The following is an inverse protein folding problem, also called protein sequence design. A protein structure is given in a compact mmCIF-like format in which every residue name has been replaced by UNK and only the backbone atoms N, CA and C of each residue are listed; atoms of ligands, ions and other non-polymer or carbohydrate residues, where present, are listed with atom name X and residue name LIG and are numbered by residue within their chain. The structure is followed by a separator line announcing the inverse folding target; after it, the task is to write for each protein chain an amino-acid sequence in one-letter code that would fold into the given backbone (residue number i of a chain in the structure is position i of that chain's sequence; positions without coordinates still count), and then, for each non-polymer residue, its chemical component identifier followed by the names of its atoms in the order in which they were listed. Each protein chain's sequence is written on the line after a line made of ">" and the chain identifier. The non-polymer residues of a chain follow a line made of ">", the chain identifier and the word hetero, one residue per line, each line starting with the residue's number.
data_IF_214211537105
#
_entry.id   IF_214211537105
#
_cell.length_a   1.000
_cell.length_b   1.000
_cell.length_c   1.000
_cell.angle_alpha   90.00
_cell.angle_beta   90.00
_cell.angle_gamma   90.00
#
_symmetry.space_group_name_H-M   'P 1'
#
loop_
_entity.id
_entity.type
_entity.pdbx_description
1 polymer ?
#
# COMPACT_ATOMS: atom_id res chain seq x y z
N UNK A 1 45.65 -0.29 -76.14
CA UNK A 1 46.36 -1.30 -75.71
C UNK A 1 46.93 -0.94 -74.32
N UNK A 2 47.14 -1.41 -73.30
CA UNK A 2 47.38 -0.88 -71.90
C UNK A 2 46.53 -0.04 -71.09
N UNK A 3 46.07 -0.43 -69.71
CA UNK A 3 45.96 -0.07 -68.47
C UNK A 3 47.16 0.57 -67.69
N UNK A 4 46.31 1.29 -67.04
CA UNK A 4 46.67 1.10 -65.80
C UNK A 4 46.02 2.71 -64.90
N UNK A 5 45.34 2.20 -63.37
CA UNK A 5 44.94 2.84 -62.12
C UNK A 5 45.86 3.75 -61.79
N UNK A 6 44.93 4.51 -61.17
CA UNK A 6 45.21 5.48 -59.55
C UNK A 6 44.27 6.47 -59.15
N UNK A 7 43.34 5.87 -58.32
CA UNK A 7 43.34 5.68 -57.29
C UNK A 7 43.20 6.87 -56.37
N UNK A 8 42.69 7.92 -55.98
CA UNK A 8 42.80 9.00 -55.20
C UNK A 8 41.71 9.17 -54.15
N UNK A 9 41.97 9.37 -53.20
CA UNK A 9 41.04 9.24 -51.50
C UNK A 9 40.19 10.13 -51.11
N UNK A 10 38.68 9.58 -51.25
CA UNK A 10 37.85 10.53 -50.96
C UNK A 10 38.37 10.34 -49.47
N UNK A 11 38.72 11.33 -48.81
CA UNK A 11 38.42 11.76 -47.17
C UNK A 11 36.97 11.72 -46.20
N UNK A 12 35.88 10.53 -46.13
CA UNK A 12 35.13 10.60 -45.85
C UNK A 12 35.14 11.00 -44.16
N UNK A 13 34.57 12.37 -43.98
CA UNK A 13 34.64 13.29 -42.55
C UNK A 13 33.22 12.53 -42.30
N UNK A 14 33.17 11.46 -41.69
CA UNK A 14 31.75 11.20 -40.83
C UNK A 14 31.85 11.53 -39.76
N UNK A 15 31.24 12.58 -39.24
CA UNK A 15 30.68 13.45 -38.19
C UNK A 15 30.17 12.50 -37.89
N UNK A 16 29.96 11.55 -36.77
CA UNK A 16 29.52 10.89 -35.87
C UNK A 16 29.11 12.10 -34.63
N UNK A 17 28.20 12.79 -35.02
CA UNK A 17 26.90 13.67 -33.81
C UNK A 17 26.67 12.45 -33.10
N UNK A 18 27.05 11.92 -31.94
CA UNK A 18 26.82 10.82 -31.08
C UNK A 18 25.78 11.89 -30.42
N UNK A 19 24.47 11.98 -30.70
CA UNK A 19 23.25 12.21 -29.73
C UNK A 19 23.60 11.55 -28.45
N UNK A 20 24.19 12.28 -27.08
CA UNK A 20 24.65 12.28 -25.80
C UNK A 20 23.55 12.76 -25.22
N UNK A 21 22.54 11.62 -25.20
CA UNK A 21 21.34 11.34 -24.64
C UNK A 21 21.84 11.50 -23.38
N UNK A 22 21.63 12.59 -22.58
CA UNK A 22 21.34 13.01 -20.80
C UNK A 22 21.10 12.18 -19.89
N UNK A 23 22.27 11.32 -19.79
CA UNK A 23 22.62 10.65 -18.79
C UNK A 23 22.39 11.56 -17.34
N UNK A 24 20.91 11.71 -17.23
CA UNK A 24 20.77 12.24 -15.96
C UNK A 24 21.17 11.08 -14.60
N UNK A 25 21.91 11.77 -14.08
CA UNK A 25 23.02 10.63 -13.04
C UNK A 25 21.76 10.45 -11.84
N UNK A 26 22.02 9.27 -11.53
CA UNK A 26 21.11 8.46 -10.87
C UNK A 26 20.89 8.90 -9.24
N UNK A 27 19.69 9.61 -8.60
CA UNK A 27 20.00 9.92 -7.86
C UNK A 27 19.30 9.02 -6.77
N UNK A 28 19.88 9.02 -5.34
CA UNK A 28 19.59 8.70 -4.43
C UNK A 28 18.49 9.08 -3.68
N UNK A 29 17.75 8.33 -3.04
CA UNK A 29 16.18 8.03 -3.05
C UNK A 29 16.22 8.18 -1.42
N UNK A 30 16.93 7.46 -0.11
CA UNK A 30 17.35 8.02 0.79
C UNK A 30 17.49 9.44 1.63
N UNK A 31 17.68 10.29 0.53
CA UNK A 31 18.11 11.83 1.05
C UNK A 31 16.23 12.42 1.20
N UNK A 32 15.59 11.66 0.36
CA UNK A 32 14.26 12.50 0.05
C UNK A 32 13.36 12.54 1.23
N UNK A 33 13.07 14.21 1.53
CA UNK A 33 12.27 13.65 2.83
C UNK A 33 11.06 13.63 2.39
N UNK A 34 9.95 12.61 3.64
CA UNK A 34 8.65 12.23 3.61
C UNK A 34 8.47 11.52 2.67
N UNK A 35 9.22 10.94 1.95
CA UNK A 35 9.34 9.59 1.15
C UNK A 35 8.60 8.13 1.63
N UNK A 36 7.13 8.37 1.60
CA UNK A 36 6.02 7.10 1.86
C UNK A 36 5.87 5.60 0.97
N UNK A 37 5.71 6.34 -0.18
CA UNK A 37 5.93 5.83 -1.28
C UNK A 37 7.21 5.67 -2.40
N UNK A 38 6.99 4.47 -3.31
CA UNK A 38 8.02 4.47 -4.36
C UNK A 38 7.15 3.42 -5.47
N UNK A 39 7.18 3.95 -6.49
CA UNK A 39 6.94 3.20 -7.77
C UNK A 39 8.43 2.81 -8.73
N UNK A 40 7.78 1.18 -8.83
CA UNK A 40 8.93 0.52 -9.25
C UNK A 40 9.49 0.67 -10.89
N UNK A 41 10.64 1.36 -11.34
CA UNK A 41 10.83 1.72 -12.58
C UNK A 41 11.26 0.47 -13.83
N UNK A 42 12.08 -0.38 -12.85
CA UNK A 42 12.59 -1.36 -13.57
C UNK A 42 12.64 -3.29 -12.93
N UNK A 43 11.98 -3.93 -13.15
CA UNK A 43 11.49 -5.18 -12.74
C UNK A 43 13.05 -5.70 -11.06
N UNK A 44 12.90 -5.42 -10.26
CA UNK A 44 13.50 -5.36 -9.19
C UNK A 44 13.55 -6.90 -8.23
N UNK A 45 14.20 -7.37 -7.25
CA UNK A 45 13.77 -8.17 -6.08
C UNK A 45 14.05 -6.97 -5.24
N UNK A 46 12.63 -6.93 -4.39
CA UNK A 46 12.67 -6.14 -2.93
C UNK A 46 12.25 -7.05 -2.09
N UNK A 47 12.44 -8.25 -1.55
CA UNK A 47 12.66 -9.35 -0.75
C UNK A 47 10.94 -10.16 -0.71
N UNK A 48 10.41 -9.82 -1.66
CA UNK A 48 9.07 -10.49 -1.84
C UNK A 48 9.56 -12.01 -2.26
N UNK A 49 8.20 -13.19 -1.94
CA UNK A 49 8.77 -14.00 -3.01
C UNK A 49 7.20 -14.22 -3.28
N UNK A 50 7.02 -15.35 -4.16
CA UNK A 50 6.09 -15.69 -5.13
C UNK A 50 5.62 -17.14 -4.54
N UNK A 51 4.90 -17.56 -4.35
CA UNK A 51 4.18 -18.63 -3.48
C UNK A 51 4.07 -19.71 -4.77
N UNK A 52 4.56 -20.93 -4.66
CA UNK A 52 4.68 -21.91 -5.93
C UNK A 52 4.13 -22.93 -5.61
N UNK A 53 2.95 -23.94 -5.65
CA UNK A 53 3.19 -25.35 -5.26
C UNK A 53 3.96 -25.49 -3.40
N UNK A 54 3.21 -24.30 -2.46
CA UNK A 54 4.10 -24.69 -1.20
C UNK A 54 5.19 -23.61 -1.12
N UNK A 55 5.75 -23.71 -2.46
CA UNK A 55 7.31 -22.97 -2.08
C UNK A 55 7.52 -21.52 -2.56
N UNK A 56 8.58 -21.07 -1.79
CA UNK A 56 8.90 -19.86 -1.98
C UNK A 56 9.95 -19.88 -3.13
N UNK A 57 9.56 -18.95 -4.13
CA UNK A 57 10.81 -18.77 -5.32
C UNK A 57 10.63 -16.84 -5.22
N UNK A 58 11.74 -16.70 -5.44
CA UNK A 58 12.07 -15.13 -5.50
C UNK A 58 11.47 -14.27 -6.44
N UNK A 59 10.49 -13.19 -6.24
CA UNK A 59 9.58 -12.80 -7.37
C UNK A 59 10.48 -11.31 -7.72
N UNK A 60 10.96 -11.11 -8.78
CA UNK A 60 11.36 -9.70 -9.08
C UNK A 60 9.65 -8.81 -9.41
N UNK A 61 9.63 -8.40 -8.40
CA UNK A 61 8.78 -7.15 -8.21
C UNK A 61 8.46 -6.06 -9.61
N UNK A 62 7.43 -6.41 -10.27
CA UNK A 62 7.31 -6.25 -11.79
C UNK A 62 7.27 -4.43 -11.97
N UNK A 63 8.04 -3.75 -13.19
CA UNK A 63 7.46 -2.52 -13.22
C UNK A 63 5.92 -2.02 -13.03
N UNK A 64 6.24 -0.66 -12.52
CA UNK A 64 4.57 -0.01 -12.31
C UNK A 64 3.97 -0.71 -10.97
N UNK A 65 4.37 -1.28 -10.38
CA UNK A 65 4.36 -1.75 -8.71
C UNK A 65 4.68 -0.82 -8.01
N UNK A 66 3.36 -0.37 -7.03
CA UNK A 66 3.79 0.64 -5.82
C UNK A 66 3.62 -0.02 -4.66
N UNK A 67 5.10 0.38 -3.96
CA UNK A 67 5.55 -0.40 -2.95
C UNK A 67 5.35 1.08 -2.01
N UNK A 68 5.43 0.31 -0.40
CA UNK A 68 5.55 1.18 0.51
C UNK A 68 6.45 1.19 1.22
N UNK A 69 7.39 2.59 2.00
CA UNK A 69 8.31 2.42 2.43
C UNK A 69 8.71 2.11 3.76
N UNK A 70 8.98 0.93 4.29
CA UNK A 70 8.85 0.92 6.06
C UNK A 70 10.38 1.52 6.66
N UNK A 71 11.15 1.13 5.86
CA UNK A 71 12.44 2.02 6.68
C UNK A 71 13.55 2.20 5.54
N UNK A 72 14.31 3.30 6.05
CA UNK A 72 15.39 3.73 5.35
C UNK A 72 16.75 3.96 5.97
N UNK A 73 17.48 2.96 6.10
CA UNK A 73 19.24 3.51 5.55
C UNK A 73 19.82 4.45 5.12
N UNK A 74 20.10 5.62 5.55
CA UNK A 74 20.60 6.51 5.07
C UNK A 74 21.94 6.14 4.18
N UNK A 75 22.31 6.14 3.90
CA UNK A 75 23.79 6.85 3.28
C UNK A 75 24.57 6.99 4.30
N UNK A 76 26.17 6.58 4.71
CA UNK A 76 26.72 6.49 5.56
C UNK A 76 28.28 6.19 4.83
N UNK A 77 29.36 7.24 5.26
CA UNK A 77 30.69 6.89 5.06
C UNK A 77 30.82 6.17 3.12
N UNK A 78 29.93 7.21 2.42
CA UNK A 78 29.80 7.13 0.64
C UNK A 78 29.38 5.93 0.64
N UNK A 79 28.85 4.75 1.48
CA UNK A 79 27.68 3.82 1.31
C UNK A 79 26.38 4.88 0.38
N UNK A 80 25.58 3.82 -0.05
CA UNK A 80 24.51 4.19 -1.03
C UNK A 80 23.49 3.63 0.51
N UNK A 81 22.37 4.57 -0.02
CA UNK A 81 20.74 4.59 0.92
C UNK A 81 20.13 3.21 1.10
N UNK A 82 20.12 1.99 1.32
CA UNK A 82 18.86 1.00 1.54
C UNK A 82 17.26 1.63 2.15
N UNK A 83 16.74 0.90 1.53
CA UNK A 83 15.38 0.64 2.08
C UNK A 83 14.93 -0.76 2.10
N UNK A 84 14.22 -0.84 3.57
CA UNK A 84 13.01 -2.04 3.24
C UNK A 84 11.24 -1.54 3.07
N UNK A 85 11.38 -2.37 1.44
CA UNK A 85 10.07 -2.02 0.98
C UNK A 85 9.12 -2.95 0.86
N UNK A 86 8.05 -2.93 0.80
CA UNK A 86 6.79 -3.43 1.22
C UNK A 86 5.43 -2.80 -0.11
N UNK A 87 5.03 -4.05 -0.09
CA UNK A 87 3.50 -4.42 -1.37
C UNK A 87 2.44 -3.36 -0.33
N UNK A 88 2.33 -2.78 0.53
CA UNK A 88 1.45 -2.26 1.45
C UNK A 88 -0.07 -2.67 1.28
N UNK A 89 -0.76 -2.63 2.19
CA UNK A 89 -2.43 -3.91 1.95
C UNK A 89 -2.42 -4.07 0.74
N UNK A 90 -2.51 -5.33 0.24
CA UNK A 90 -2.95 -5.71 -0.87
C UNK A 90 -4.11 -7.12 -0.73
N UNK A 91 -4.85 -7.19 -1.85
CA UNK A 91 -6.11 -8.02 -2.19
C UNK A 91 -5.40 -9.61 -1.81
N UNK A 92 -6.70 -9.94 -1.07
CA UNK A 92 -6.36 -11.51 -0.31
C UNK A 92 -6.48 -11.95 -1.74
N UNK A 93 -6.67 -11.87 -2.94
CA UNK A 93 -6.28 -12.86 -3.89
C UNK A 93 -4.97 -13.13 -4.23
N UNK A 94 -3.74 -11.77 -4.16
CA UNK A 94 -2.70 -11.29 -4.14
C UNK A 94 -1.89 -11.83 -3.37
N UNK A 95 -2.10 -11.76 -1.81
CA UNK A 95 -1.90 -12.01 -0.90
C UNK A 95 -1.58 -13.43 -0.48
N UNK A 96 -2.71 -14.51 -1.13
CA UNK A 96 -2.54 -16.21 -1.58
C UNK A 96 -1.34 -16.53 -2.55
N UNK A 97 -0.81 -15.19 -3.33
CA UNK A 97 0.07 -15.85 -3.97
C UNK A 97 1.47 -15.08 -3.79
N UNK A 98 1.56 -14.14 -2.66
CA UNK A 98 2.58 -13.30 -2.53
C UNK A 98 3.04 -13.45 -0.90
N UNK A 99 4.38 -14.28 -0.71
CA UNK A 99 4.90 -14.00 0.69
C UNK A 99 5.85 -12.84 1.09
N UNK A 100 5.45 -11.83 1.46
CA UNK A 100 6.37 -11.00 2.10
C UNK A 100 7.13 -11.16 3.62
N UNK A 101 8.06 -11.83 3.54
CA UNK A 101 9.11 -12.19 4.92
C UNK A 101 9.00 -10.68 5.81
N UNK A 102 8.38 -11.05 6.83
CA UNK A 102 8.15 -9.78 7.93
C UNK A 102 9.08 -8.34 7.48
N UNK A 103 8.34 -7.36 7.00
CA UNK A 103 8.15 -6.07 7.34
C UNK A 103 9.82 -5.37 7.65
N UNK A 104 10.48 -5.22 6.65
CA UNK A 104 12.26 -4.94 7.00
C UNK A 104 13.30 -5.93 6.94
N UNK A 105 13.02 -6.89 6.51
CA UNK A 105 14.11 -7.98 6.78
C UNK A 105 14.83 -8.38 5.49
N UNK A 106 14.49 -7.61 4.63
CA UNK A 106 15.40 -7.48 3.12
C UNK A 106 15.73 -5.96 2.88
N UNK A 107 16.78 -5.74 2.88
CA UNK A 107 17.17 -4.23 2.48
C UNK A 107 17.87 -4.13 1.04
N UNK A 108 16.82 -3.47 0.14
CA UNK A 108 16.88 -3.06 -1.16
C UNK A 108 18.36 -1.84 -1.76
N UNK A 109 19.07 -2.09 -1.73
CA UNK A 109 20.98 -1.54 -1.59
C UNK A 109 20.28 -0.67 -2.91
N UNK A 110 19.54 -0.70 -4.19
CA UNK A 110 19.27 0.07 -5.21
C UNK A 110 18.44 0.88 -4.84
N UNK A 111 18.30 1.62 -4.01
CA UNK A 111 17.49 2.54 -3.43
C UNK A 111 17.49 3.71 -4.23
N UNK A 112 17.14 4.08 -5.34
CA UNK A 112 17.65 5.39 -6.66
C UNK A 112 16.72 5.28 -7.29
N UNK A 113 17.04 6.45 -8.60
CA UNK A 113 16.05 6.93 -9.04
C UNK A 113 16.32 6.41 -10.62
N UNK A 114 17.01 5.14 -10.47
CA UNK A 114 17.17 4.59 -11.60
C UNK A 114 16.29 3.12 -11.73
N UNK A 115 15.85 2.66 -10.25
CA UNK A 115 15.17 1.74 -9.90
C UNK A 115 13.87 2.08 -9.42
N UNK A 116 13.62 3.04 -9.35
CA UNK A 116 12.37 3.55 -8.18
C UNK A 116 11.88 4.98 -8.64
N UNK A 117 10.95 5.44 -8.82
CA UNK A 117 10.10 6.97 -8.34
C UNK A 117 9.45 7.40 -7.48
N UNK A 118 9.70 8.41 -7.22
CA UNK A 118 8.68 8.83 -5.31
C UNK A 118 7.20 8.70 -6.19
N UNK A 119 6.51 7.90 -5.31
CA UNK A 119 4.67 8.35 -5.61
C UNK A 119 4.20 8.87 -4.60
N UNK A 120 3.46 9.18 -5.09
CA UNK A 120 2.18 9.82 -4.30
C UNK A 120 0.88 8.97 -4.59
N UNK A 121 0.48 8.21 -3.74
CA UNK A 121 -0.71 7.67 -3.55
C UNK A 121 -1.93 8.62 -4.83
N UNK A 122 -2.42 7.53 -5.47
CA UNK A 122 -4.19 8.17 -6.29
C UNK A 122 -5.29 8.71 -5.37
N UNK A 123 -5.28 7.24 -4.15
CA UNK A 123 -6.40 7.76 -3.19
C UNK A 123 -5.26 7.55 -1.99
N UNK A 124 -5.09 7.99 -1.05
CA UNK A 124 -4.52 8.66 0.25
C UNK A 124 -5.08 7.62 1.42
N UNK A 125 -6.14 7.34 0.82
CA UNK A 125 -6.99 6.70 1.97
C UNK A 125 -6.64 5.03 1.60
N UNK A 126 -5.63 4.89 0.46
CA UNK A 126 -5.11 3.14 0.24
C UNK A 126 -4.47 2.78 1.39
N UNK A 127 -4.87 1.28 2.03
CA UNK A 127 -4.53 0.98 3.16
C UNK A 127 -5.34 1.10 4.52
N UNK A 128 -6.07 2.27 4.56
CA UNK A 128 -7.22 1.87 5.91
C UNK A 128 -8.13 1.20 5.57
N UNK A 129 -8.29 0.88 6.96
CA UNK A 129 -8.89 -0.40 8.03
C UNK A 129 -10.21 0.46 8.13
N UNK A 130 -11.30 0.56 7.75
CA UNK A 130 -12.75 1.51 8.18
C UNK A 130 -13.72 0.62 8.42
N UNK A 131 -13.97 0.69 10.03
CA UNK A 131 -14.50 0.04 10.64
C UNK A 131 -16.22 0.89 10.91
N UNK A 132 -17.16 -0.06 10.66
CA UNK A 132 -18.58 0.67 10.77
C UNK A 132 -19.03 1.22 12.22
N UNK A 133 -19.51 2.57 12.67
CA UNK A 133 -19.93 3.29 13.26
C UNK A 133 -19.45 3.91 13.60
N UNK A 134 -19.49 4.14 15.04
CA UNK A 134 -17.98 5.52 15.97
C UNK A 134 -17.37 4.49 17.24
N UNK A 135 -16.34 5.19 16.97
CA UNK A 135 -15.20 4.19 17.96
C UNK A 135 -15.76 3.82 19.33
N UNK A 136 -15.53 2.68 19.71
CA UNK A 136 -15.77 2.39 21.09
C UNK A 136 -15.01 1.60 21.55
N UNK A 137 -14.02 1.49 22.86
CA UNK A 137 -13.34 0.73 23.59
C UNK A 137 -14.38 -0.47 24.34
N UNK A 138 -15.33 0.20 24.56
CA UNK A 138 -16.94 -1.31 24.92
C UNK A 138 -17.18 -2.58 23.79
N UNK A 139 -17.45 -3.24 24.38
CA UNK A 139 -17.79 -4.91 23.53
C UNK A 139 -18.53 -4.51 22.67
N UNK A 140 -19.45 -2.99 22.54
CA UNK A 140 -20.77 -2.74 21.19
C UNK A 140 -19.55 -2.41 19.98
N UNK A 141 -18.45 -2.32 19.95
CA UNK A 141 -17.94 -1.79 18.65
C UNK A 141 -17.45 -3.17 18.16
N UNK A 142 -18.15 -4.17 18.98
CA UNK A 142 -17.15 -5.66 18.41
C UNK A 142 -17.61 -6.55 17.15
N UNK A 143 -17.10 -6.98 16.05
CA UNK A 143 -17.72 -7.67 14.69
C UNK A 143 -18.42 -6.69 14.25
N UNK A 144 -18.48 -4.94 14.42
CA UNK A 144 -19.12 -4.74 13.24
C UNK A 144 -18.42 -4.85 12.13
N UNK A 145 -19.19 -4.48 10.72
CA UNK A 145 -18.37 -4.31 9.57
C UNK A 145 -17.28 -3.58 9.39
N UNK A 146 -16.45 -4.35 8.39
CA UNK A 146 -14.98 -3.71 8.28
C UNK A 146 -14.62 -3.68 6.30
N UNK A 147 -14.23 -2.45 6.12
CA UNK A 147 -13.60 -3.11 4.71
C UNK A 147 -12.80 -2.40 4.75
N UNK A 148 -11.38 -2.42 3.52
CA UNK A 148 -10.35 -1.78 2.82
C UNK A 148 -10.46 -1.34 1.91
N UNK A 149 -9.33 -0.35 1.32
CA UNK A 149 -9.21 -0.34 0.31
C UNK A 149 -7.64 -0.46 -0.33
N UNK A 150 -7.40 -1.20 -1.30
CA UNK A 150 -6.29 -2.03 -1.23
C UNK A 150 -4.93 -1.19 -2.24
N UNK A 151 -3.50 -1.33 -2.24
CA UNK A 151 -3.04 -0.44 -3.17
C UNK A 151 -3.25 -0.77 -4.20
N UNK A 152 -3.70 -2.64 -4.79
CA UNK A 152 -3.66 -3.18 -5.76
C UNK A 152 -5.13 -2.98 -6.27
N UNK A 153 -6.01 -1.75 -5.79
CA UNK A 153 -7.12 -1.36 -6.34
C UNK A 153 -7.99 -2.08 -5.81
N UNK A 154 -8.31 -2.94 -5.22
CA UNK A 154 -9.43 -3.66 -4.62
C UNK A 154 -10.56 -2.75 -3.43
N UNK A 155 -11.49 -3.39 -3.71
CA UNK A 155 -12.14 -3.02 -2.63
C UNK A 155 -12.58 -4.66 -1.54
N UNK A 156 -12.49 -4.69 -0.47
CA UNK A 156 -12.77 -5.84 0.25
C UNK A 156 -13.37 -5.53 1.37
N UNK A 157 -14.47 -6.25 1.84
CA UNK A 157 -15.45 -6.52 2.66
C UNK A 157 -15.49 -7.49 3.55
N UNK A 158 -15.47 -7.01 5.22
CA UNK A 158 -15.81 -8.02 5.96
C UNK A 158 -17.36 -7.82 6.89
N UNK A 159 -18.42 -8.78 6.83
CA UNK A 159 -19.31 -8.70 7.31
C UNK A 159 -19.24 -9.35 8.80
N UNK A 160 -20.24 -8.97 9.37
CA UNK A 160 -20.52 -9.15 11.10
C UNK A 160 -20.42 -10.67 11.00
N UNK A 161 -21.22 -11.36 9.81
CA UNK A 161 -20.53 -12.64 10.54
C UNK A 161 -19.32 -13.36 10.07
N UNK A 162 -19.03 -12.78 9.16
CA UNK A 162 -17.53 -13.59 9.17
C UNK A 162 -16.63 -12.80 9.81
N UNK A 163 -16.56 -11.66 10.49
CA UNK A 163 -15.90 -11.46 11.72
C UNK A 163 -15.62 -12.10 12.95
N UNK A 164 -17.12 -12.63 13.40
CA UNK A 164 -17.38 -13.02 14.15
C UNK A 164 -17.17 -14.44 14.18
N UNK A 165 -17.02 -15.29 12.72
CA UNK A 165 -16.59 -16.70 12.40
C UNK A 165 -15.19 -16.65 12.43
N UNK A 166 -14.25 -15.77 12.82
CA UNK A 166 -12.65 -15.45 12.85
C UNK A 166 -12.49 -14.72 13.75
N UNK A 167 -13.22 -15.07 14.90
CA UNK A 167 -12.96 -13.83 16.16
C UNK A 167 -12.46 -12.52 15.99
N UNK A 168 -12.58 -11.75 15.02
CA UNK A 168 -12.07 -10.46 15.08
C UNK A 168 -12.54 -9.33 15.45
N UNK A 169 -12.81 -9.03 16.61
CA UNK A 169 -14.01 -7.98 16.98
C UNK A 169 -13.73 -6.86 16.90
N UNK A 170 -12.40 -6.05 16.47
CA UNK A 170 -12.22 -4.70 15.79
C UNK A 170 -11.05 -4.40 15.19
N UNK A 171 -10.87 -3.25 15.08
CA UNK A 171 -9.95 -2.58 14.60
C UNK A 171 -8.78 -1.91 15.18
N UNK A 172 -9.38 -1.95 16.66
CA UNK A 172 -8.76 -1.35 18.09
C UNK A 172 -7.78 -2.70 18.37
N UNK A 173 -8.25 -4.04 18.32
CA UNK A 173 -7.29 -4.90 18.75
C UNK A 173 -6.54 -5.46 17.55
N UNK A 174 -6.88 -5.40 16.32
CA UNK A 174 -6.50 -6.14 14.98
C UNK A 174 -6.20 -5.47 14.29
N UNK A 175 -6.07 -4.07 14.70
CA UNK A 175 -5.56 -3.04 13.79
C UNK A 175 -3.80 -2.51 13.36
N UNK A 176 -3.58 -3.03 14.58
CA UNK A 176 -2.16 -2.55 15.16
C UNK A 176 -0.91 -2.74 14.35
N UNK A 177 -1.22 -3.17 13.33
CA UNK A 177 0.51 -3.36 12.62
C UNK A 177 0.49 -2.74 10.97
N UNK A 178 1.53 -2.06 10.56
CA UNK A 178 1.49 -1.67 9.34
C UNK A 178 1.16 -2.70 8.49
N UNK A 179 0.51 -3.09 7.77
CA UNK A 179 -0.29 -3.60 6.93
C UNK A 179 -0.20 -4.90 6.35
N UNK A 180 1.12 -5.24 6.49
CA UNK A 180 1.95 -6.32 5.79
C UNK A 180 2.64 -7.28 7.03
N UNK A 181 2.01 -7.28 8.05
CA UNK A 181 2.32 -8.92 8.76
C UNK A 181 1.00 -9.77 8.60
N UNK A 182 1.19 -11.34 8.52
CA UNK A 182 0.58 -11.70 8.65
C UNK A 182 0.26 -12.27 9.69
N UNK A 183 0.41 -11.96 10.97
CA UNK A 183 0.27 -11.81 12.17
C UNK A 183 -0.99 -10.90 12.65
N UNK A 184 -2.14 -10.15 11.60
CA UNK A 184 -2.77 -9.62 11.94
C UNK A 184 -3.63 -10.32 11.26
N UNK A 185 -5.16 -11.11 11.60
CA UNK A 185 -5.67 -12.00 11.45
C UNK A 185 -6.76 -11.70 9.53
N UNK A 186 -7.00 -10.08 10.02
CA UNK A 186 -7.93 -10.06 9.48
C UNK A 186 -7.35 -9.55 7.78
N UNK A 187 -6.03 -9.69 7.96
CA UNK A 187 -5.33 -10.20 6.62
C UNK A 187 -5.34 -11.12 6.28
N UNK A 188 -5.12 -11.98 7.15
CA UNK A 188 -5.19 -13.66 6.66
C UNK A 188 -6.59 -14.61 6.43
N UNK A 189 -7.94 -13.71 6.43
CA UNK A 189 -9.27 -14.06 6.37
C UNK A 189 -9.61 -13.79 4.92
N UNK A 190 -10.30 -15.06 3.98
CA UNK A 190 -11.02 -14.21 2.89
C UNK A 190 -12.14 -13.30 3.40
N UNK A 191 -12.48 -12.30 2.22
CA UNK A 191 -13.46 -11.25 2.48
C UNK A 191 -14.62 -11.81 2.27
N UNK A 192 -16.03 -11.19 2.64
CA UNK A 192 -16.90 -11.02 2.57
C UNK A 192 -17.48 -10.94 0.49
N UNK A 193 -16.89 -10.29 0.49
CA UNK A 193 -16.96 -9.65 -0.98
C UNK A 193 -15.37 -8.76 -0.90
N UNK A 194 -15.51 -8.87 -2.27
CA UNK A 194 -14.18 -8.37 -2.90
C UNK A 194 -14.45 -7.70 -4.15
N UNK A 195 -14.02 -6.36 -4.54
CA UNK A 195 -14.45 -5.93 -6.14
C UNK A 195 -13.69 -5.15 -6.63
N UNK A 196 -12.95 -4.85 -8.14
CA UNK A 196 -11.90 -4.06 -8.71
C UNK A 196 -12.45 -3.06 -8.79
N UNK A 197 -11.89 -2.05 -8.25
CA UNK A 197 -12.22 -0.44 -8.31
C UNK A 197 -12.02 -0.45 -9.79
N UNK A 198 -12.62 0.31 -10.42
CA UNK A 198 -11.93 0.42 -12.09
C UNK A 198 -11.89 2.11 -12.41
N UNK A 199 -12.18 3.41 -11.17
CA UNK A 199 -11.81 4.05 -11.18
C UNK A 199 -11.91 5.28 -9.56
N UNK A 200 -10.71 5.96 -9.75
CA UNK A 200 -11.14 6.41 -8.07
C UNK A 200 -10.92 7.72 -8.08
N UNK A 201 -11.78 8.88 -7.42
CA UNK A 201 -11.05 9.94 -7.29
C UNK A 201 -10.86 10.51 -6.24
N UNK A 202 -10.04 11.59 -5.83
CA UNK A 202 -9.76 11.65 -4.13
C UNK A 202 -9.74 13.64 -4.64
N UNK A 203 -10.48 14.14 -3.84
CA UNK A 203 -10.86 15.86 -4.01
C UNK A 203 -11.20 16.02 -2.37
N UNK A 204 -9.91 16.86 -1.84
CA UNK A 204 -9.93 17.51 -0.69
C UNK A 204 -10.10 15.65 0.35
N UNK A 205 -11.43 16.26 1.48
CA UNK A 205 -11.97 15.38 2.31
C UNK A 205 -12.72 14.61 1.97
N UNK A 206 -13.45 14.51 0.11
CA UNK A 206 -13.96 13.27 -0.64
C UNK A 206 -13.16 12.65 -1.42
N UNK A 207 -14.10 11.05 -0.99
CA UNK A 207 -13.00 10.15 -2.18
C UNK A 207 -14.05 9.03 -2.61
N UNK A 208 -14.51 9.02 -3.72
CA UNK A 208 -15.23 8.33 -4.38
C UNK A 208 -14.61 7.19 -5.59
N UNK A 209 -15.08 6.00 -5.18
CA UNK A 209 -14.93 4.51 -5.82
C UNK A 209 -15.73 4.61 -6.88
N UNK A 210 -15.37 3.64 -7.85
CA UNK A 210 -16.50 3.02 -9.19
C UNK A 210 -16.12 1.93 -9.21
N UNK A 211 -16.98 0.89 -8.92
CA UNK A 211 -17.07 -0.46 -9.37
C UNK A 211 -18.19 -1.00 -10.00
N UNK A 212 -18.02 -2.47 -10.54
CA UNK A 212 -18.95 -2.61 -11.33
C UNK A 212 -20.49 -3.60 -10.34
N UNK A 213 -20.00 -4.17 -9.37
CA UNK A 213 -20.84 -5.09 -8.60
C UNK A 213 -21.21 -4.52 -6.70
N UNK A 214 -22.58 -4.04 -6.41
CA UNK A 214 -22.48 -3.49 -5.12
C UNK A 214 -22.00 -4.37 -3.98
N UNK A 215 -22.20 -3.73 -3.16
CA UNK A 215 -21.97 -4.29 -1.83
C UNK A 215 -22.49 -4.03 -0.50
N UNK A 216 -23.28 -5.50 -0.34
CA UNK A 216 -24.38 -5.94 0.68
C UNK A 216 -24.04 -5.03 1.94
N UNK A 217 -24.32 -3.59 2.85
CA UNK A 217 -24.04 -3.24 3.80
C UNK A 217 -22.72 -1.94 3.54
N UNK A 218 -22.41 -1.57 2.05
CA UNK A 218 -22.35 -0.28 1.84
C UNK A 218 -22.76 0.37 0.96
N UNK A 219 -23.71 1.73 1.16
CA UNK A 219 -24.62 2.47 0.25
C UNK A 219 -24.25 2.86 -0.93
N UNK A 220 -24.31 2.25 -2.16
CA UNK A 220 -23.82 3.05 -2.99
C UNK A 220 -24.34 3.19 -4.10
N UNK A 221 -24.41 4.51 -4.66
CA UNK A 221 -25.52 5.05 -5.99
C UNK A 221 -25.24 4.50 -7.08
N UNK A 222 -26.30 3.93 -7.79
CA UNK A 222 -26.23 3.37 -9.12
C UNK A 222 -25.80 4.74 -10.09
N UNK A 223 -24.66 4.22 -11.25
CA UNK A 223 -24.21 5.26 -12.00
C UNK A 223 -24.11 4.89 -12.93
N UNK A 224 -24.05 5.28 -14.34
CA UNK A 224 -23.94 4.59 -15.85
C UNK A 224 -22.97 3.81 -15.70
N UNK A 225 -23.58 2.63 -15.84
CA UNK A 225 -22.08 1.47 -16.15
C UNK A 225 -21.56 1.09 -14.60
N UNK A 226 -21.99 1.85 -13.11
CA UNK A 226 -21.25 1.37 -12.24
C UNK A 226 -21.79 1.63 -11.20
N UNK A 227 -21.12 1.16 -9.54
CA UNK A 227 -21.94 1.74 -8.50
C UNK A 227 -20.83 2.58 -8.10
N UNK A 228 -21.05 3.48 -7.28
CA UNK A 228 -20.40 4.75 -6.80
C UNK A 228 -20.40 4.94 -4.98
N UNK A 229 -19.56 4.29 -4.50
CA UNK A 229 -19.33 4.60 -3.00
C UNK A 229 -18.57 5.93 -2.86
N UNK A 230 -19.31 6.91 -2.23
CA UNK A 230 -18.51 8.10 -1.56
C UNK A 230 -18.27 8.21 0.04
N UNK A 231 -16.92 8.17 -0.29
CA UNK A 231 -16.13 8.11 1.68
C UNK A 231 -16.01 9.86 1.98
N UNK A 232 -16.58 10.57 2.51
CA UNK A 232 -16.13 11.54 3.82
C UNK A 232 -15.78 11.53 4.25
N UNK A 233 -14.36 12.18 4.78
CA UNK A 233 -13.77 12.78 6.05
C UNK A 233 -14.32 13.94 6.63
N UNK A 234 -14.37 12.98 7.69
CA UNK A 234 -15.50 14.26 8.94
C UNK A 234 -13.94 14.86 9.91
N UNK A 235 -13.41 14.29 10.68
CA UNK A 235 -12.08 15.19 11.20
C UNK A 235 -11.71 13.77 12.16
N UNK A 236 -10.35 14.23 12.44
CA UNK A 236 -9.43 13.41 13.81
C UNK A 236 -10.28 13.54 15.19
N UNK A 237 -10.15 12.53 15.88
CA UNK A 237 -10.73 12.21 17.54
C UNK A 237 -9.86 11.38 18.00
N UNK A 238 -9.91 11.79 19.40
CA UNK A 238 -9.10 10.93 20.20
C UNK A 238 -9.68 11.05 21.52
N UNK A 239 -9.44 9.92 22.62
CA UNK A 239 -9.72 9.28 23.71
C UNK A 239 -8.75 8.88 24.58
N UNK A 240 -8.86 9.26 25.68
CA UNK A 240 -8.04 8.72 26.45
C UNK A 240 -8.76 8.08 27.90
N UNK A 241 -8.67 6.85 28.51
CA UNK A 241 -9.16 6.05 29.49
C UNK A 241 -8.66 5.35 29.79
N UNK A 242 -9.07 5.19 31.72
CA UNK A 242 -8.74 4.41 32.61
C UNK A 242 -9.41 2.80 32.46
N UNK A 243 -8.74 1.53 32.66
CA UNK A 243 -8.50 0.41 32.70
C UNK A 243 -7.81 -0.18 33.46
N UNK A 244 -8.35 -1.28 34.19
CA UNK A 244 -7.74 -2.38 34.92
C UNK A 244 -5.99 -1.51 35.86
N UNK A 245 -6.42 -0.43 36.07
CA UNK A 245 -5.34 0.50 36.49
C UNK A 245 -4.30 0.99 35.38
N UNK A 246 -4.64 0.75 34.23
CA UNK A 246 -3.57 1.46 33.04
C UNK A 246 -4.38 1.69 32.44
N UNK A 247 -3.43 3.12 31.28
CA UNK A 247 -3.91 4.00 30.74
C UNK A 247 -3.85 3.64 28.99
N UNK A 248 -5.27 3.95 28.50
CA UNK A 248 -5.32 3.49 27.44
C UNK A 248 -5.56 5.13 26.55
N UNK A 249 -4.65 5.34 25.26
CA UNK A 249 -5.75 6.20 24.43
C UNK A 249 -5.44 5.62 22.97
N UNK A 250 -6.72 6.30 22.25
CA UNK A 250 -6.84 6.06 20.85
C UNK A 250 -7.12 6.75 19.97
N UNK A 251 -6.56 6.93 18.58
CA UNK A 251 -6.65 8.12 17.71
C UNK A 251 -7.30 7.82 16.65
N UNK A 252 -8.33 8.14 16.14
CA UNK A 252 -9.07 7.87 14.67
C UNK A 252 -9.40 9.03 14.16
N UNK A 253 -9.67 8.87 12.77
CA UNK A 253 -10.13 9.37 11.94
C UNK A 253 -11.80 9.10 11.41
N UNK A 254 -13.00 9.87 12.15
CA UNK A 254 -14.25 9.30 11.24
C UNK A 254 -14.80 9.80 9.78
N UNK A 255 -15.37 8.70 9.35
CA UNK A 255 -15.85 9.31 7.97
C UNK A 255 -17.52 9.13 7.82
N UNK A 256 -17.83 9.69 7.03
CA UNK A 256 -19.63 9.17 6.56
C UNK A 256 -18.82 7.91 4.97
N UNK A 257 -19.41 7.17 4.74
CA UNK A 257 -19.07 6.24 3.71
C UNK A 257 -20.37 5.75 3.40
N UNK A 258 -20.87 6.32 2.05
CA UNK A 258 -22.29 6.67 1.97
C UNK A 258 -22.89 7.30 2.38
N UNK A 259 -24.40 6.64 3.53
CA UNK A 259 -25.45 7.13 4.32
C UNK A 259 -24.59 6.96 5.75
N UNK A 260 -23.58 5.71 6.11
CA UNK A 260 -23.45 5.32 7.39
C UNK A 260 -21.98 5.96 7.93
N UNK A 261 -21.79 5.96 9.38
CA UNK A 261 -20.53 6.31 10.15
C UNK A 261 -19.58 5.07 9.92
N UNK A 262 -18.47 5.48 9.74
CA UNK A 262 -17.48 4.65 9.79
C UNK A 262 -16.15 5.60 10.53
N UNK A 263 -14.99 4.83 11.19
CA UNK A 263 -13.92 5.26 11.39
C UNK A 263 -12.94 4.46 10.84
N UNK A 264 -11.66 5.22 10.64
CA UNK A 264 -10.41 4.44 10.64
C UNK A 264 -9.28 4.73 11.78
N UNK A 265 -9.21 3.90 12.78
CA UNK A 265 -7.88 4.17 13.86
C UNK A 265 -6.44 4.21 13.37
N UNK A 266 -5.94 5.18 13.74
CA UNK A 266 -4.55 5.31 13.25
C UNK A 266 -3.67 5.47 14.36
N UNK A 267 -3.63 5.29 15.45
CA UNK A 267 -2.62 5.09 16.47
C UNK A 267 -3.94 4.43 17.78
N UNK A 268 -2.86 4.17 19.00
CA UNK A 268 -2.86 3.63 20.23
C UNK A 268 -2.41 3.52 20.84
N UNK A 269 -2.42 3.75 22.11
CA UNK A 269 -1.57 3.68 23.28
C UNK A 269 -1.61 3.32 24.44
N UNK A 270 -0.25 3.08 25.07
CA UNK A 270 -0.86 2.10 26.09
C UNK A 270 0.08 2.22 27.53
N UNK A 271 0.01 2.00 28.54
CA UNK A 271 0.87 1.37 29.67
C UNK A 271 1.09 0.32 29.96
N UNK A 272 -0.64 -0.82 29.03
CA UNK A 272 -0.84 -2.19 29.48
C UNK A 272 0.54 -2.92 28.97
N UNK A 273 1.38 -3.53 29.84
CA UNK A 273 2.16 -4.20 29.01
C UNK A 273 1.72 -5.73 28.72
N UNK A 274 0.59 -6.27 28.92
CA UNK A 274 -0.08 -7.44 28.58
C UNK A 274 -0.82 -7.13 27.01
N UNK A 275 -1.57 -5.76 26.69
CA UNK A 275 -2.15 -5.22 25.25
C UNK A 275 -1.06 -5.62 24.30
N UNK A 276 0.12 -5.61 24.16
CA UNK A 276 0.84 -6.28 22.95
C UNK A 276 1.00 -7.30 23.08
N UNK A 277 0.49 -8.65 23.74
CA UNK A 277 0.76 -9.90 23.76
C UNK A 277 -0.29 -10.28 23.55
#
# INVERSE_FOLDING_TARGET
>A
MFKKLCIGMITGVALLVGLATPTHASTDLGKTPHLFYVKVKKPIFTGQYKIVKGHHQRLLTPKGTVLRVVKIKKAENGQRSEAALTWGLISHKLRQKVYDPRSASYAVKQFNTTYFEPYKLKLPISEYMFQAGSFSNTQESYYKPIFNITMDGYLQYFSSSRLKHYHIQTTWLYGKTPANGRQNPIYTIKPSKTVKIAKSTSKDKQFRLYYRQPISGLTEKKTHGYYRLTINELGDKSQTWKSNGHTYAAMWRTYKVGSHPFYYLWGSETDDPQYLK
#
